data_IF_489489830996
#
_entry.id   IF_489489830996
#
_cell.length_a   1.000
_cell.length_b   1.000
_cell.length_c   1.000
_cell.angle_alpha   90.00
_cell.angle_beta   90.00
_cell.angle_gamma   90.00
#
_symmetry.space_group_name_H-M   'P 1'
#
loop_
_entity.id
_entity.type
_entity.pdbx_description
1 polymer ?
#
# COMPACT_ATOMS: atom_id res chain seq x y z
N UNK A 1 -7.37 -14.28 2.25
CA UNK A 1 -5.88 -14.57 1.39
C UNK A 1 -5.63 -12.98 1.48
N UNK A 2 -4.19 -12.76 1.51
CA UNK A 2 -3.53 -11.17 1.76
C UNK A 2 -3.66 -10.56 0.77
N UNK A 3 -3.95 -9.51 1.56
CA UNK A 3 -4.16 -8.39 0.39
C UNK A 3 -2.57 -7.49 -0.43
N UNK A 4 -1.65 -8.20 0.70
CA UNK A 4 -0.38 -7.46 0.48
C UNK A 4 0.64 -8.84 0.62
N UNK A 5 1.15 -9.13 -0.74
CA UNK A 5 1.84 -10.10 -0.86
C UNK A 5 3.50 -9.11 -0.30
N UNK A 6 4.70 -10.11 0.33
CA UNK A 6 5.45 -9.79 1.14
C UNK A 6 6.29 -10.94 0.18
N UNK A 7 7.71 -10.69 0.11
CA UNK A 7 8.90 -11.24 -0.49
C UNK A 7 9.99 -10.40 0.19
N UNK A 8 10.96 -11.28 0.25
CA UNK A 8 12.01 -10.81 0.60
C UNK A 8 13.59 -11.35 0.33
N UNK A 9 13.97 -10.74 -0.34
CA UNK A 9 15.22 -11.11 -1.23
C UNK A 9 16.65 -10.47 -1.19
N UNK A 10 17.76 -10.88 -1.37
CA UNK A 10 18.99 -10.01 -1.20
C UNK A 10 18.69 -8.29 -0.39
N UNK A 11 18.41 -8.94 0.76
CA UNK A 11 17.74 -7.40 1.28
C UNK A 11 17.19 -6.43 0.75
N UNK A 12 16.18 -7.10 -0.10
CA UNK A 12 15.15 -6.07 -0.84
C UNK A 12 14.03 -6.89 -0.45
N UNK A 13 12.66 -5.92 0.07
CA UNK A 13 11.70 -6.29 0.37
C UNK A 13 11.05 -6.06 -0.87
N UNK A 14 9.87 -6.44 -1.53
CA UNK A 14 8.66 -6.52 -2.25
C UNK A 14 7.44 -6.70 -1.15
N UNK A 15 6.82 -5.79 -1.39
CA UNK A 15 5.52 -5.51 -1.00
C UNK A 15 4.49 -5.31 -2.14
N UNK A 16 3.35 -6.41 -2.62
CA UNK A 16 2.92 -6.32 -3.88
C UNK A 16 1.35 -5.93 -3.23
N UNK A 17 1.10 -4.73 -3.79
CA UNK A 17 -0.92 -4.91 -3.52
C UNK A 17 -1.47 -6.26 -4.44
N UNK A 18 -2.22 -6.96 -3.65
CA UNK A 18 -2.95 -7.91 -4.39
C UNK A 18 -4.42 -7.66 -4.65
N UNK A 19 -5.24 -6.99 -5.26
CA UNK A 19 -6.21 -6.77 -5.19
C UNK A 19 -6.56 -6.29 -6.66
N UNK A 20 -6.46 -6.90 -8.01
CA UNK A 20 -6.36 -6.90 -9.39
C UNK A 20 -7.62 -6.91 -9.72
N UNK A 21 -8.78 -7.39 -8.94
CA UNK A 21 -9.94 -7.33 -9.55
C UNK A 21 -10.52 -6.05 -9.56
N UNK A 22 -10.07 -5.38 -8.26
CA UNK A 22 -10.47 -3.72 -8.03
C UNK A 22 -9.27 -3.15 -8.56
N UNK A 23 -8.56 -3.32 -9.14
CA UNK A 23 -7.63 -2.60 -10.04
C UNK A 23 -6.57 -2.05 -9.02
N UNK A 24 -6.42 -2.87 -7.60
CA UNK A 24 -5.59 -2.45 -6.60
C UNK A 24 -5.95 -1.36 -5.88
N UNK A 25 -7.17 -0.93 -5.96
CA UNK A 25 -8.06 0.31 -4.90
C UNK A 25 -7.48 -0.11 -3.63
N UNK A 26 -7.59 1.02 -3.13
CA UNK A 26 -7.05 1.42 -1.28
C UNK A 26 -8.29 1.39 -0.58
N UNK A 27 -8.52 -0.15 0.02
CA UNK A 27 -9.70 0.42 0.57
C UNK A 27 -8.68 0.07 2.22
N UNK A 28 -9.71 0.16 3.26
CA UNK A 28 -9.12 0.21 4.84
C UNK A 28 -8.07 -0.85 4.86
N UNK A 29 -8.82 -1.91 4.52
CA UNK A 29 -7.81 -3.02 4.96
C UNK A 29 -6.86 -2.95 3.59
N UNK A 30 -6.74 -2.86 2.45
CA UNK A 30 -5.30 -2.55 1.90
C UNK A 30 -4.17 -1.43 2.97
N UNK A 31 -4.73 -0.91 3.40
CA UNK A 31 -4.37 0.40 3.86
C UNK A 31 -3.65 0.08 5.24
N UNK A 32 -4.63 -0.92 6.10
CA UNK A 32 -3.86 -1.61 7.14
C UNK A 32 -2.64 -2.49 6.61
N UNK A 33 -3.25 -3.28 6.04
CA UNK A 33 -2.42 -4.27 5.55
C UNK A 33 -0.79 -3.83 5.29
N UNK A 34 -1.21 -3.12 4.57
CA UNK A 34 0.37 -2.10 3.47
C UNK A 34 1.45 -1.45 5.00
N UNK A 35 0.67 -0.71 5.34
CA UNK A 35 0.79 -0.06 6.78
C UNK A 35 2.04 -1.06 7.96
N UNK A 36 1.71 -2.15 8.03
CA UNK A 36 2.03 -3.36 9.42
C UNK A 36 3.09 -3.67 8.43
N UNK A 37 2.67 -3.92 6.93
CA UNK A 37 4.08 -4.75 6.34
C UNK A 37 5.23 -3.78 5.95
N UNK A 38 5.00 -2.51 6.09
CA UNK A 38 6.01 -1.42 5.67
C UNK A 38 6.39 -1.57 7.27
N UNK A 39 5.91 -1.00 8.18
CA UNK A 39 6.37 -1.23 9.85
C UNK A 39 7.39 -2.40 9.76
N UNK A 40 6.90 -3.45 9.39
CA UNK A 40 7.42 -4.54 9.79
C UNK A 40 9.11 -4.71 8.65
N UNK A 41 9.46 -4.33 7.41
CA UNK A 41 10.03 -4.38 6.78
C UNK A 41 11.07 -2.86 7.30
N UNK A 42 10.65 -1.77 7.84
CA UNK A 42 11.73 -0.96 8.34
C UNK A 42 12.45 -1.68 9.40
N UNK A 43 11.95 -2.57 10.65
CA UNK A 43 12.00 -3.18 11.61
C UNK A 43 13.29 -4.31 11.23
N UNK A 44 13.16 -4.96 10.12
CA UNK A 44 13.71 -6.43 9.53
C UNK A 44 15.24 -5.71 9.07
N UNK A 45 16.09 -6.26 9.89
CA UNK A 45 17.41 -5.98 10.11
C UNK A 45 18.06 -6.64 8.55
N UNK A 46 17.34 -7.34 8.12
CA UNK A 46 17.75 -8.05 6.44
C UNK A 46 16.94 -7.65 5.28
N UNK A 47 16.29 -6.71 5.47
CA UNK A 47 15.80 -5.44 4.65
C UNK A 47 16.86 -4.37 4.49
N UNK A 48 16.90 -3.91 3.29
CA UNK A 48 18.04 -2.46 2.89
C UNK A 48 17.14 -1.59 2.26
N UNK A 49 16.05 -2.19 1.59
CA UNK A 49 15.23 -0.97 0.45
C UNK A 49 13.76 -2.26 0.31
N UNK A 50 12.43 -1.32 0.14
CA UNK A 50 11.30 -1.63 -0.01
C UNK A 50 10.83 -1.19 -1.16
N UNK A 51 9.97 -2.13 -1.40
CA UNK A 51 9.86 -1.50 -2.95
C UNK A 51 8.46 -1.94 -3.07
N UNK A 52 7.83 -1.01 -3.38
CA UNK A 52 6.11 -1.06 -3.62
C UNK A 52 5.80 -1.37 -5.02
N UNK A 53 5.06 -2.41 -5.33
CA UNK A 53 3.94 -2.96 -6.65
C UNK A 53 2.66 -2.87 -6.59
N UNK A 54 1.90 -2.90 -7.64
CA UNK A 54 0.77 -3.83 -7.51
C UNK A 54 0.90 -5.20 -8.34
N UNK A 55 0.32 -5.96 -8.26
CA UNK A 55 -0.19 -7.44 -8.59
C UNK A 55 -1.50 -7.32 -10.31
N UNK A 56 -0.54 -7.60 -11.56
CA UNK A 56 -1.17 -7.66 -12.53
C UNK A 56 -0.67 -6.83 -13.38
N UNK A 57 -1.31 -6.77 -14.38
CA UNK A 57 -0.58 -5.80 -15.50
C UNK A 57 -1.41 -4.39 -15.78
N UNK A 58 -1.97 -4.46 -15.09
CA UNK A 58 -3.34 -3.14 -15.25
C UNK A 58 -2.66 -1.98 -14.58
N UNK A 59 -3.21 -1.74 -13.67
CA UNK A 59 -2.72 -1.31 -12.22
C UNK A 59 -1.71 -1.30 -11.55
N UNK A 60 -1.00 0.20 -11.08
CA UNK A 60 -0.31 -0.45 -10.00
C UNK A 60 -1.12 0.30 -8.64
N UNK A 61 -1.97 1.54 -8.04
CA UNK A 61 -2.77 1.87 -7.40
C UNK A 61 -3.88 2.73 -8.04
N UNK A 62 -5.06 2.04 -8.39
CA UNK A 62 -6.31 3.02 -8.73
C UNK A 62 -6.64 3.71 -7.94
N UNK A 63 -6.12 4.57 -7.18
CA UNK A 63 -6.44 5.29 -5.75
C UNK A 63 -7.54 4.67 -4.49
N UNK A 64 -8.22 5.49 -4.24
CA UNK A 64 -9.31 5.23 -3.29
C UNK A 64 -10.39 4.52 -3.67
N UNK A 65 -11.01 3.31 -3.31
CA UNK A 65 -11.96 2.83 -3.52
C UNK A 65 -12.93 3.11 -3.24
N UNK A 66 -13.62 4.41 -3.97
CA UNK A 66 -14.43 4.84 -4.52
C UNK A 66 -16.03 3.92 -4.25
N UNK A 67 -16.31 3.07 -4.22
CA UNK A 67 -17.27 2.44 -4.00
C UNK A 67 -17.58 2.54 -2.37
N UNK A 68 -16.47 1.96 -1.75
CA UNK A 68 -16.24 1.48 -0.13
C UNK A 68 -16.63 3.35 0.49
N UNK A 69 -15.93 4.10 -0.46
CA UNK A 69 -16.30 5.85 0.23
C UNK A 69 -17.83 6.18 0.29
N UNK A 70 -18.53 5.88 -0.84
CA UNK A 70 -19.62 6.20 -0.81
C UNK A 70 -21.05 5.60 0.20
N UNK A 71 -20.54 4.70 0.80
CA UNK A 71 -21.10 3.96 2.38
C UNK A 71 -20.63 4.73 3.50
N UNK A 72 -19.49 5.32 3.42
CA UNK A 72 -19.02 5.76 4.65
C UNK A 72 -19.89 6.90 4.71
N UNK A 73 -19.76 7.00 6.38
CA UNK A 73 -20.28 8.33 7.39
C UNK A 73 -19.10 9.05 7.27
N UNK A 74 -19.43 9.77 7.98
CA UNK A 74 -18.47 11.36 7.74
C UNK A 74 -17.59 11.06 8.91
N UNK A 75 -18.08 10.38 9.72
CA UNK A 75 -16.77 9.54 11.00
C UNK A 75 -15.70 8.63 10.38
N UNK A 76 -16.41 7.68 9.35
CA UNK A 76 -15.80 6.83 8.50
C UNK A 76 -14.53 7.34 7.41
N UNK A 77 -15.51 8.24 6.86
CA UNK A 77 -14.43 8.95 5.57
C UNK A 77 -13.14 10.11 6.81
N UNK A 78 -13.38 10.24 7.35
CA UNK A 78 -12.33 11.05 8.44
C UNK A 78 -10.87 9.80 8.81
N UNK A 79 -12.02 8.75 9.50
CA UNK A 79 -10.62 8.01 9.75
C UNK A 79 -9.39 6.77 9.00
N UNK A 80 -10.67 7.38 7.37
CA UNK A 80 -10.14 6.22 6.02
C UNK A 80 -8.80 7.41 5.93
N UNK A 81 -9.20 8.90 5.94
CA UNK A 81 -8.56 9.53 5.31
C UNK A 81 -6.97 9.54 5.99
N UNK A 82 -7.33 9.89 7.52
CA UNK A 82 -6.39 10.04 8.30
C UNK A 82 -5.34 8.58 8.25
N UNK A 83 -5.98 7.38 7.63
CA UNK A 83 -4.98 5.93 7.75
C UNK A 83 -4.29 6.29 6.56
N UNK A 84 -4.73 6.70 5.34
CA UNK A 84 -4.15 6.87 4.17
C UNK A 84 -2.91 8.04 4.55
N UNK A 85 -3.67 8.76 4.90
CA UNK A 85 -2.23 10.04 5.52
C UNK A 85 -0.96 9.45 6.09
N UNK A 86 -1.41 9.02 7.31
CA UNK A 86 -0.49 8.07 8.02
C UNK A 86 0.54 7.41 7.14
N UNK A 87 -0.10 6.54 6.35
CA UNK A 87 0.44 5.61 5.35
C UNK A 87 1.77 6.00 4.71
N UNK A 88 0.89 7.27 4.05
CA UNK A 88 1.93 7.97 2.96
C UNK A 88 2.88 8.82 4.24
N UNK A 89 3.00 8.96 5.19
CA UNK A 89 3.61 10.33 5.70
C UNK A 89 4.86 8.90 5.88
N UNK A 90 4.34 7.62 6.47
CA UNK A 90 5.42 6.55 7.24
C UNK A 90 5.98 6.22 5.99
N UNK A 91 5.20 6.01 4.51
CA UNK A 91 6.48 6.09 3.65
C UNK A 91 7.63 7.06 2.91
N UNK A 92 7.06 8.25 3.58
CA UNK A 92 7.72 9.26 3.00
C UNK A 92 9.17 9.69 4.07
N UNK A 93 8.72 9.47 5.66
CA UNK A 93 9.59 9.66 6.42
C UNK A 93 10.24 7.93 6.68
N UNK A 94 10.06 7.21 6.22
CA UNK A 94 10.90 5.70 6.30
C UNK A 94 12.63 5.98 6.22
N UNK A 95 13.11 5.32 7.46
CA UNK A 95 14.66 5.46 7.43
C UNK A 95 15.44 4.43 5.97
N UNK A 96 14.59 3.59 5.30
CA UNK A 96 14.65 3.25 4.59
C UNK A 96 13.91 3.53 3.07
N UNK A 97 14.90 3.33 1.86
CA UNK A 97 14.53 3.71 1.10
C UNK A 97 13.16 3.13 0.70
N UNK A 98 12.53 3.68 0.18
CA UNK A 98 10.87 2.91 -0.57
C UNK A 98 11.12 3.77 -2.06
N UNK A 99 10.34 2.61 -2.81
CA UNK A 99 10.62 2.77 -4.09
C UNK A 99 9.06 2.48 -4.65
N UNK A 100 8.29 3.14 -5.67
CA UNK A 100 7.51 2.64 -6.03
C UNK A 100 7.54 2.33 -7.33
N UNK A 101 7.53 0.97 -7.98
CA UNK A 101 7.64 0.19 -8.93
C UNK A 101 6.18 0.34 -9.93
N UNK A 102 6.31 1.59 -10.43
CA UNK A 102 4.94 1.42 -11.09
C UNK A 102 4.73 1.16 -12.09
N UNK A 103 3.57 -0.54 -12.21
CA UNK A 103 3.29 -1.13 -13.14
C UNK A 103 2.41 -0.72 -14.00
N UNK A 104 1.54 0.45 -14.01
CA UNK A 104 0.03 0.70 -14.60
C UNK A 104 -0.08 1.98 -14.22
N UNK A 105 -1.42 1.79 -13.67
CA UNK A 105 -2.18 3.15 -13.62
C UNK A 105 -1.80 3.28 -12.23
N UNK A 106 -1.29 4.68 -12.00
CA UNK A 106 -1.46 5.05 -10.76
C UNK A 106 -1.97 6.66 -10.68
N UNK A 107 -3.38 6.48 -10.26
CA UNK A 107 -4.10 7.68 -9.79
C UNK A 107 -4.50 7.52 -8.22
N UNK A 108 -4.19 8.96 -8.21
CA UNK A 108 -5.24 9.85 -6.65
C UNK A 108 -3.90 9.42 -6.09
N UNK A 109 -4.23 8.71 -4.62
CA UNK A 109 -3.74 8.52 -3.65
C UNK A 109 -2.23 7.88 -3.92
#
# INVERSE_FOLDING_TARGET
MSLIIKEINNHIAWLTINRPEAMNAMNEEVIKELDSALHSCISDDTVGVIIISGSGEKAFIAGADIKKMQKMSSEDALVFAKAGQQLTLAIENSPKPVIAAVNGYALGG
#
